data_IF_335316110299
#
_entry.id   IF_335316110299
#
_cell.length_a   1.000
_cell.length_b   1.000
_cell.length_c   1.000
_cell.angle_alpha   90.00
_cell.angle_beta   90.00
_cell.angle_gamma   90.00
#
_symmetry.space_group_name_H-M   'P 1'
#
loop_
_entity.id
_entity.type
_entity.pdbx_description
1 polymer ?
#
# COMPACT_ATOMS: atom_id res chain seq x y z
N UNK A 1 -1.78 -33.47 78.15
CA UNK A 1 -1.51 -32.90 77.04
C UNK A 1 -2.57 -33.70 75.94
N UNK A 2 -3.97 -33.60 76.11
CA UNK A 2 -4.67 -34.52 75.88
C UNK A 2 -4.40 -34.84 74.01
N UNK A 3 -4.66 -36.60 73.61
CA UNK A 3 -4.81 -37.52 72.03
C UNK A 3 -5.50 -36.10 71.52
N UNK A 4 -6.49 -35.56 71.38
CA UNK A 4 -7.33 -34.64 71.03
C UNK A 4 -6.79 -33.45 70.35
N UNK A 5 -5.88 -33.14 71.18
CA UNK A 5 -5.19 -31.53 70.82
C UNK A 5 -4.14 -32.11 69.25
N UNK A 6 -3.46 -33.03 69.50
CA UNK A 6 -2.65 -33.34 68.41
C UNK A 6 -2.95 -33.51 67.29
N UNK A 7 -4.35 -33.99 67.21
CA UNK A 7 -5.18 -34.66 66.20
C UNK A 7 -5.55 -33.09 65.29
N UNK A 8 -5.96 -32.36 66.14
CA UNK A 8 -6.15 -31.00 65.55
C UNK A 8 -4.86 -30.40 64.95
N UNK A 9 -3.89 -30.27 65.64
CA UNK A 9 -2.34 -29.38 65.09
C UNK A 9 -2.30 -30.24 63.87
N UNK A 10 -2.09 -31.53 63.78
CA UNK A 10 -1.78 -32.05 62.77
C UNK A 10 -2.96 -31.68 60.88
N UNK A 11 -3.95 -31.87 61.59
CA UNK A 11 -4.82 -31.34 60.58
C UNK A 11 -5.26 -30.07 60.24
N UNK A 12 -4.70 -28.70 60.72
CA UNK A 12 -4.91 -27.99 60.56
C UNK A 12 -2.86 -27.58 59.54
N UNK A 13 -1.75 -28.90 59.49
CA UNK A 13 -0.49 -28.55 59.11
C UNK A 13 -0.85 -28.99 57.98
N UNK A 14 -1.32 -30.09 57.42
CA UNK A 14 -1.77 -30.97 56.21
C UNK A 14 -3.33 -29.88 55.55
N UNK A 15 -3.98 -29.35 55.83
CA UNK A 15 -4.45 -28.39 55.30
C UNK A 15 -3.71 -27.02 54.88
N UNK A 16 -2.52 -26.77 55.73
CA UNK A 16 -2.01 -25.90 55.68
C UNK A 16 -0.52 -25.75 54.07
N UNK A 17 -0.46 -27.42 54.24
CA UNK A 17 0.13 -27.70 52.63
C UNK A 17 -0.39 -27.83 51.58
N UNK A 18 -1.63 -28.41 51.54
CA UNK A 18 -2.89 -28.53 50.68
C UNK A 18 -2.86 -27.13 49.91
N UNK A 19 -3.00 -25.80 51.26
CA UNK A 19 -3.29 -24.47 50.74
C UNK A 19 -1.82 -24.24 50.12
N UNK A 20 -0.74 -24.68 50.07
CA UNK A 20 0.61 -23.80 49.38
C UNK A 20 0.97 -24.93 48.34
N UNK A 21 0.32 -26.15 48.34
CA UNK A 21 0.63 -26.84 47.11
C UNK A 21 -0.74 -26.40 45.70
N UNK A 22 -2.16 -25.80 46.42
CA UNK A 22 -2.79 -25.37 45.05
C UNK A 22 -2.32 -23.72 44.73
N UNK A 23 -1.66 -22.96 46.13
CA UNK A 23 -0.99 -21.60 45.28
C UNK A 23 -0.41 -21.41 44.57
N UNK A 24 0.86 -22.61 44.57
CA UNK A 24 1.94 -22.90 43.68
C UNK A 24 1.69 -23.02 42.09
N UNK A 25 0.21 -24.46 42.57
CA UNK A 25 -0.20 -24.98 41.11
C UNK A 25 -0.80 -23.59 40.41
N UNK A 26 -1.27 -22.49 40.93
CA UNK A 26 -2.04 -21.34 40.58
C UNK A 26 -1.36 -20.04 40.22
N UNK A 27 0.28 -20.31 40.85
CA UNK A 27 1.34 -19.39 40.02
C UNK A 27 2.30 -20.00 39.17
N UNK A 28 1.72 -21.23 39.04
CA UNK A 28 2.96 -22.04 37.80
C UNK A 28 1.64 -21.80 36.52
N UNK A 29 0.01 -22.02 36.38
CA UNK A 29 -0.78 -21.94 35.82
C UNK A 29 -0.37 -20.35 35.11
N UNK A 30 -0.36 -19.32 35.84
CA UNK A 30 -0.02 -17.59 35.53
C UNK A 30 1.08 -17.60 34.76
N UNK A 31 1.95 -17.89 35.23
CA UNK A 31 3.47 -18.38 34.62
C UNK A 31 3.02 -18.92 33.35
N UNK A 32 2.80 -19.68 33.23
CA UNK A 32 2.38 -20.48 31.84
C UNK A 32 1.52 -19.88 31.21
N UNK A 33 0.57 -18.92 31.45
CA UNK A 33 -0.27 -17.82 30.07
C UNK A 33 0.78 -16.91 30.41
N UNK A 34 1.64 -16.23 31.14
CA UNK A 34 2.40 -15.30 30.67
C UNK A 34 2.98 -15.41 29.42
N UNK A 35 4.01 -16.71 30.00
CA UNK A 35 4.91 -17.45 28.76
C UNK A 35 4.56 -17.27 27.32
N UNK A 36 2.95 -18.06 26.98
CA UNK A 36 2.98 -18.17 26.21
C UNK A 36 2.27 -16.73 25.54
N UNK A 37 2.06 -15.55 26.37
CA UNK A 37 1.47 -14.39 25.58
C UNK A 37 3.08 -13.66 25.28
N UNK A 38 3.82 -14.04 26.55
CA UNK A 38 5.59 -13.42 26.05
C UNK A 38 5.79 -14.04 24.56
N UNK A 39 5.39 -15.32 24.11
CA UNK A 39 5.92 -15.77 23.26
C UNK A 39 5.19 -15.89 22.10
N UNK A 40 3.98 -15.43 22.43
CA UNK A 40 2.78 -14.85 20.93
C UNK A 40 3.33 -13.45 20.65
N UNK A 41 3.66 -12.68 21.54
CA UNK A 41 4.20 -11.39 21.37
C UNK A 41 5.99 -11.25 20.76
N UNK A 42 6.67 -11.99 21.56
CA UNK A 42 7.85 -11.81 20.35
C UNK A 42 7.60 -12.84 19.44
N UNK A 43 6.88 -13.96 19.09
CA UNK A 43 6.75 -14.10 18.01
C UNK A 43 6.25 -13.29 17.05
N UNK A 44 5.20 -12.32 17.67
CA UNK A 44 5.08 -10.60 16.65
C UNK A 44 5.75 -9.58 16.73
N UNK A 45 6.94 -9.32 17.51
CA UNK A 45 7.86 -8.58 18.10
C UNK A 45 8.78 -8.60 16.81
N UNK A 46 9.06 -10.33 16.78
CA UNK A 46 10.37 -9.97 16.08
C UNK A 46 10.34 -10.50 14.23
N UNK A 47 8.47 -10.60 13.99
CA UNK A 47 8.08 -10.35 12.76
C UNK A 47 7.62 -8.95 12.43
N UNK A 48 7.75 -8.06 13.08
CA UNK A 48 7.50 -6.44 13.50
C UNK A 48 8.70 -5.83 13.49
N UNK A 49 9.64 -6.36 13.88
CA UNK A 49 11.19 -5.88 13.53
C UNK A 49 12.02 -6.10 12.70
N UNK A 50 11.86 -7.69 11.98
CA UNK A 50 12.16 -8.00 10.62
C UNK A 50 11.38 -7.38 9.41
N UNK A 51 10.25 -7.15 9.77
CA UNK A 51 9.30 -5.92 8.50
C UNK A 51 9.93 -4.36 8.62
N UNK A 52 9.84 -4.05 9.79
CA UNK A 52 10.69 -2.78 9.79
C UNK A 52 12.23 -2.59 9.48
N UNK A 53 12.93 -3.97 9.53
CA UNK A 53 14.39 -3.75 8.94
C UNK A 53 14.44 -3.66 7.73
N UNK A 54 13.57 -4.61 6.76
CA UNK A 54 13.06 -4.71 5.20
C UNK A 54 12.77 -3.72 4.67
N UNK A 55 11.81 -2.75 5.55
CA UNK A 55 11.18 -1.34 4.72
C UNK A 55 11.84 -0.23 4.93
N UNK A 56 13.00 -0.02 6.35
CA UNK A 56 13.71 0.85 6.43
C UNK A 56 15.11 0.42 5.42
N UNK A 57 15.39 -0.51 4.93
CA UNK A 57 16.31 -1.01 3.69
C UNK A 57 15.98 -0.88 2.86
N UNK A 58 14.76 -0.54 2.52
CA UNK A 58 14.18 -0.32 0.83
C UNK A 58 13.96 1.25 1.14
N UNK A 59 13.56 2.05 1.75
CA UNK A 59 13.65 3.57 2.27
C UNK A 59 14.78 3.62 1.99
N UNK A 60 15.45 3.31 2.75
CA UNK A 60 16.83 4.17 2.66
C UNK A 60 17.82 3.56 1.56
N UNK A 61 17.38 3.20 0.62
CA UNK A 61 17.72 2.65 -0.81
C UNK A 61 18.14 4.03 -1.52
N UNK A 62 16.06 4.06 -1.59
CA UNK A 62 16.08 5.34 -2.57
C UNK A 62 16.13 6.76 -2.09
N UNK A 63 16.63 7.05 -0.83
CA UNK A 63 17.35 8.47 0.05
C UNK A 63 18.89 8.26 0.06
N UNK A 64 19.34 6.92 0.13
CA UNK A 64 20.75 6.75 -0.06
C UNK A 64 20.94 6.85 -1.14
N UNK A 65 20.33 6.35 -2.54
CA UNK A 65 20.81 6.95 -3.95
C UNK A 65 20.92 7.98 -4.14
N UNK A 66 19.78 8.97 -3.76
CA UNK A 66 19.71 10.60 -4.50
C UNK A 66 20.79 11.18 -3.44
N UNK A 67 20.92 10.83 -1.88
CA UNK A 67 21.93 11.31 -0.95
C UNK A 67 23.19 11.29 -1.30
N UNK A 68 23.64 9.96 -1.58
CA UNK A 68 24.82 9.15 -2.37
C UNK A 68 24.84 10.42 -3.82
N UNK A 69 23.85 10.39 -5.01
CA UNK A 69 24.22 11.65 -5.92
C UNK A 69 24.81 12.63 -6.30
N UNK A 70 23.79 13.28 -4.89
CA UNK A 70 24.13 14.44 -4.49
C UNK A 70 25.76 14.95 -3.84
N UNK A 71 25.68 13.98 -3.21
CA UNK A 71 27.43 13.72 -2.05
C UNK A 71 28.28 13.92 -2.92
N UNK A 72 28.47 13.17 -4.17
CA UNK A 72 29.22 12.98 -5.16
C UNK A 72 29.11 13.96 -5.96
N UNK A 73 28.27 15.06 -6.05
CA UNK A 73 27.92 15.75 -6.90
C UNK A 73 28.71 17.11 -6.69
N UNK A 74 28.18 17.41 -5.16
CA UNK A 74 29.12 17.83 -4.11
C UNK A 74 30.59 17.94 -3.80
N UNK A 75 31.03 16.61 -3.84
CA UNK A 75 31.78 16.36 -3.80
C UNK A 75 33.06 16.46 -4.87
N UNK A 76 32.46 16.07 -6.29
CA UNK A 76 33.16 16.64 -7.27
C UNK A 76 33.54 18.50 -7.35
N UNK A 77 32.25 18.88 -6.80
CA UNK A 77 32.16 20.36 -7.06
C UNK A 77 33.78 20.70 -6.41
N UNK A 78 33.67 20.31 -5.21
CA UNK A 78 34.53 20.57 -3.41
C UNK A 78 35.68 20.41 -3.86
N UNK A 79 36.01 18.72 -5.16
CA UNK A 79 37.37 18.73 -5.19
C UNK A 79 38.05 19.40 -6.66
N UNK A 80 37.03 20.03 -7.56
CA UNK A 80 37.33 20.74 -8.75
C UNK A 80 37.76 22.13 -8.35
N UNK A 81 36.94 22.61 -6.77
CA UNK A 81 37.31 23.94 -6.38
C UNK A 81 38.57 23.70 -5.63
N UNK A 82 38.80 22.86 -4.87
CA UNK A 82 40.26 22.61 -4.00
C UNK A 82 41.26 22.46 -4.99
N UNK A 83 41.25 22.01 -6.19
CA UNK A 83 42.35 21.45 -7.17
C UNK A 83 42.54 22.69 -7.72
N UNK A 84 41.84 23.87 -8.11
CA UNK A 84 41.46 24.90 -9.26
C UNK A 84 42.25 25.78 -8.03
N UNK A 85 41.83 26.25 -6.67
CA UNK A 85 42.20 26.91 -5.69
C UNK A 85 43.43 26.66 -5.50
N UNK A 86 44.21 25.86 -5.54
CA UNK A 86 45.87 25.03 -5.51
C UNK A 86 46.74 25.67 -6.95
N UNK A 87 45.92 26.26 -7.82
CA UNK A 87 46.70 26.89 -8.85
C UNK A 87 46.97 28.18 -9.07
N UNK A 88 45.75 28.77 -8.73
CA UNK A 88 45.53 30.48 -9.02
C UNK A 88 44.69 30.69 -7.20
N UNK A 89 45.70 31.83 -7.24
CA UNK A 89 45.31 32.44 -5.67
C UNK A 89 44.31 33.49 -5.88
N UNK A 90 43.37 32.00 -5.80
CA UNK A 90 41.83 33.08 -5.63
C UNK A 90 41.64 33.33 -4.53
N UNK A 91 41.72 34.06 -3.88
CA UNK A 91 41.93 34.74 -2.35
C UNK A 91 40.92 34.23 -1.79
N UNK A 92 40.21 34.57 -0.54
CA UNK A 92 39.22 34.26 0.80
C UNK A 92 37.92 34.37 0.05
N UNK A 93 37.76 35.42 -0.70
CA UNK A 93 36.22 35.85 -1.45
C UNK A 93 36.16 34.85 -2.48
N UNK A 94 36.99 34.55 -3.12
CA UNK A 94 36.36 33.36 -4.28
C UNK A 94 36.08 31.89 -3.53
N UNK A 95 36.34 31.55 -2.29
CA UNK A 95 36.15 30.54 -1.89
C UNK A 95 34.81 30.70 -1.33
N UNK A 96 34.74 32.45 -0.82
CA UNK A 96 33.23 32.13 0.07
C UNK A 96 31.95 32.65 -0.71
N UNK A 97 32.86 33.24 -2.15
CA UNK A 97 31.75 32.96 -3.38
C UNK A 97 31.33 31.33 -4.15
N UNK A 98 32.21 30.56 -4.27
CA UNK A 98 32.05 29.34 -4.21
C UNK A 98 31.34 28.27 -3.50
N UNK A 99 31.13 28.47 -2.17
CA UNK A 99 30.33 27.95 -1.11
C UNK A 99 28.66 28.52 -1.47
N UNK A 100 29.09 30.18 -0.90
CA UNK A 100 27.72 30.64 -1.20
C UNK A 100 27.05 30.26 -2.48
N UNK A 101 27.55 29.99 -3.51
CA UNK A 101 26.81 29.28 -4.91
C UNK A 101 26.68 28.16 -4.73
N UNK A 102 27.65 27.02 -3.89
CA UNK A 102 26.97 25.71 -3.88
C UNK A 102 25.27 25.24 -2.88
N UNK A 103 25.88 26.47 -1.91
CA UNK A 103 24.77 26.41 -0.68
C UNK A 103 23.49 27.31 -1.50
N UNK A 104 23.44 27.85 -2.44
CA UNK A 104 22.70 28.38 -3.08
C UNK A 104 21.81 27.50 -4.13
N UNK A 105 22.68 26.93 -5.06
CA UNK A 105 22.34 25.54 -5.65
C UNK A 105 21.65 24.65 -4.87
N UNK A 106 22.06 24.24 -3.95
CA UNK A 106 21.60 23.10 -2.71
C UNK A 106 20.13 23.81 -2.46
N UNK A 107 19.72 24.64 -2.09
CA UNK A 107 18.69 25.44 -1.43
C UNK A 107 17.44 25.90 -2.90
N UNK A 108 18.29 26.01 -3.73
CA UNK A 108 17.33 26.21 -4.52
C UNK A 108 16.62 24.79 -5.17
N UNK A 109 17.60 23.49 -5.24
CA UNK A 109 17.01 22.43 -5.53
C UNK A 109 16.16 21.37 -4.39
N UNK A 110 16.73 22.24 -3.24
CA UNK A 110 15.70 21.74 -1.72
C UNK A 110 14.13 22.15 -1.96
N UNK A 111 14.31 23.48 -2.47
CA UNK A 111 12.87 24.47 -2.57
C UNK A 111 11.79 24.18 -3.79
N UNK A 112 13.09 23.38 -4.50
CA UNK A 112 12.58 23.16 -5.91
C UNK A 112 11.72 21.94 -5.48
N UNK A 113 10.06 21.84 -5.94
CA UNK A 113 9.49 20.68 -5.90
C UNK A 113 9.92 19.74 -7.04
N UNK A 114 10.26 17.88 -6.41
CA UNK A 114 10.78 17.22 -7.18
C UNK A 114 9.09 16.72 -7.31
N UNK A 115 8.75 17.04 -8.26
CA UNK A 115 7.70 16.82 -9.82
C UNK A 115 7.73 15.51 -9.96
N UNK A 116 7.44 14.43 -9.33
CA UNK A 116 7.28 13.15 -9.74
C UNK A 116 7.18 12.01 -8.71
N UNK A 117 5.88 12.23 -7.99
CA UNK A 117 5.48 11.62 -7.25
C UNK A 117 4.31 10.84 -7.74
N UNK A 118 4.00 11.07 -8.72
CA UNK A 118 3.26 9.80 -9.40
C UNK A 118 3.91 8.98 -10.65
N UNK A 119 3.95 7.54 -10.54
CA UNK A 119 5.06 6.78 -10.98
C UNK A 119 4.32 7.24 -12.72
N UNK A 120 4.99 6.73 -13.74
CA UNK A 120 4.34 6.61 -15.90
C UNK A 120 3.06 6.35 -15.45
N UNK A 121 2.15 7.22 -16.42
CA UNK A 121 0.69 6.66 -16.57
C UNK A 121 0.69 5.14 -17.41
N UNK A 122 0.04 4.55 -17.20
CA UNK A 122 -0.53 3.10 -17.29
C UNK A 122 -0.36 2.96 -19.09
N UNK A 123 0.37 2.43 -19.56
CA UNK A 123 0.17 2.36 -21.19
C UNK A 123 -0.85 1.64 -21.82
N UNK A 124 -1.57 2.44 -22.51
CA UNK A 124 -2.83 1.45 -23.07
C UNK A 124 -2.61 0.12 -24.04
N UNK A 125 -1.63 -0.03 -24.05
CA UNK A 125 -1.11 -1.26 -25.17
C UNK A 125 -0.74 -2.60 -24.80
N UNK A 126 -0.28 -2.51 -23.18
CA UNK A 126 -0.90 -4.36 -22.15
C UNK A 126 -1.52 -4.61 -22.38
N UNK A 127 -0.91 -6.19 -22.59
CA UNK A 127 -2.13 -7.41 -22.02
C UNK A 127 -3.06 -7.23 -21.03
N UNK A 128 -4.34 -7.45 -21.24
CA UNK A 128 -5.57 -7.19 -20.07
C UNK A 128 -5.19 -7.29 -18.70
N UNK A 129 -4.30 -8.58 -18.79
CA UNK A 129 -4.07 -8.88 -17.29
C UNK A 129 -2.78 -8.40 -16.60
N UNK A 130 -2.04 -7.47 -17.73
CA UNK A 130 -0.67 -7.16 -17.04
C UNK A 130 -1.14 -5.53 -17.01
N UNK A 131 -1.97 -4.82 -17.43
CA UNK A 131 -2.67 -3.69 -17.55
C UNK A 131 -3.70 -4.00 -15.85
N UNK A 132 -4.33 -4.74 -15.41
CA UNK A 132 -4.96 -4.59 -14.33
C UNK A 132 -3.51 -4.94 -13.12
N UNK A 133 -2.69 -5.41 -13.51
CA UNK A 133 -1.76 -5.51 -12.30
C UNK A 133 -0.81 -4.34 -12.51
N UNK A 134 -0.64 -3.61 -13.42
CA UNK A 134 -0.02 -2.29 -13.14
C UNK A 134 -0.48 -1.31 -12.46
N UNK A 135 -1.98 -1.36 -12.83
CA UNK A 135 -2.83 -0.11 -12.43
C UNK A 135 -3.08 -0.20 -11.10
N UNK A 136 -3.40 -2.35 -10.37
CA UNK A 136 -3.02 -1.98 -8.68
C UNK A 136 -2.07 -1.30 -8.48
N UNK A 137 -0.94 -1.83 -8.94
CA UNK A 137 0.46 -1.30 -8.32
C UNK A 137 0.91 0.64 -8.31
N UNK A 138 -0.04 0.57 -9.14
CA UNK A 138 -0.61 2.57 -9.84
C UNK A 138 -1.11 3.03 -8.57
N UNK A 139 -2.19 2.81 -8.13
CA UNK A 139 -3.12 2.90 -7.10
C UNK A 139 -2.95 2.81 -5.61
N UNK A 140 -2.02 1.35 -5.29
CA UNK A 140 -1.19 1.16 -3.56
C UNK A 140 -0.11 2.52 -4.07
N UNK A 141 0.73 2.81 -5.14
CA UNK A 141 1.50 4.08 -4.87
C UNK A 141 1.03 5.01 -4.40
N UNK A 142 -0.19 5.71 -5.22
CA UNK A 142 -0.68 6.85 -5.32
C UNK A 142 -1.44 7.04 -4.06
N UNK A 143 -2.10 5.94 -3.86
CA UNK A 143 -2.87 6.31 -2.40
C UNK A 143 -2.86 7.10 -1.29
N UNK A 144 -1.39 7.19 -0.93
CA UNK A 144 -0.63 7.68 0.42
C UNK A 144 -0.77 9.21 0.06
N UNK A 145 -0.88 9.80 -1.31
CA UNK A 145 -0.86 11.01 -1.75
C UNK A 145 -1.84 11.54 -1.56
N UNK A 146 -3.27 10.89 -1.24
CA UNK A 146 -4.48 11.02 -1.16
C UNK A 146 -5.60 11.49 -0.28
N UNK A 147 -6.56 12.60 -0.01
CA UNK A 147 -7.07 12.21 1.04
C UNK A 147 -7.72 11.23 1.62
N UNK A 148 -8.40 11.05 2.89
CA UNK A 148 -8.57 10.15 3.78
C UNK A 148 -9.98 9.25 2.70
N UNK A 149 -11.12 10.43 2.62
CA UNK A 149 -12.17 9.58 1.88
C UNK A 149 -11.60 9.01 0.40
N UNK A 150 -10.82 9.70 0.05
CA UNK A 150 -10.46 9.45 -1.67
C UNK A 150 -9.42 8.11 -1.69
N UNK A 151 -8.75 8.02 -0.25
CA UNK A 151 -8.17 6.46 -0.11
C UNK A 151 -9.14 5.23 -0.05
N UNK A 152 -10.56 5.84 0.64
CA UNK A 152 -11.34 4.63 0.94
C UNK A 152 -11.89 4.42 -0.68
N UNK A 153 -11.80 4.87 -1.82
CA UNK A 153 -12.55 4.76 -2.69
C UNK A 153 -11.14 4.03 -3.51
N UNK A 154 -10.17 4.39 -3.21
CA UNK A 154 -8.68 3.64 -4.02
C UNK A 154 -8.38 2.17 -3.76
N UNK A 155 -8.59 1.93 -2.33
CA UNK A 155 -8.62 0.59 -1.54
C UNK A 155 -9.85 0.09 -2.37
N UNK A 156 -11.48 0.20 -2.57
CA UNK A 156 -12.55 -0.42 -2.94
C UNK A 156 -12.32 -0.90 -4.14
N UNK A 157 -11.94 0.73 -5.16
CA UNK A 157 -11.44 -0.14 -6.51
C UNK A 157 -10.17 -1.22 -6.88
N UNK A 158 -9.12 -1.25 -6.03
CA UNK A 158 -8.03 -2.02 -5.53
C UNK A 158 -8.89 -3.12 -5.46
N UNK A 159 -9.71 -3.39 -4.59
CA UNK A 159 -10.38 -4.45 -3.82
C UNK A 159 -11.13 -5.25 -5.30
N UNK A 160 -11.88 -4.90 -6.35
CA UNK A 160 -12.63 -5.19 -7.26
C UNK A 160 -11.73 -5.61 -8.45
N UNK A 161 -10.16 -4.71 -8.57
CA UNK A 161 -9.42 -5.33 -9.69
C UNK A 161 -9.01 -6.51 -9.44
N UNK A 162 -9.41 -7.43 -8.62
CA UNK A 162 -9.18 -8.72 -8.81
C UNK A 162 -9.66 -9.40 -9.17
N UNK A 163 -10.74 -9.31 -9.32
CA UNK A 163 -12.14 -10.29 -10.10
C UNK A 163 -12.54 -9.64 -11.04
N UNK A 164 -12.05 -8.27 -11.55
CA UNK A 164 -11.93 -8.29 -12.79
C UNK A 164 -10.88 -8.34 -13.64
N UNK A 165 -10.22 -8.40 -13.11
CA UNK A 165 -8.86 -9.05 -13.51
C UNK A 165 -8.66 -10.48 -13.91
N UNK A 166 -9.66 -11.78 -13.39
CA UNK A 166 -9.97 -12.61 -14.04
C UNK A 166 -10.64 -13.07 -14.84
N UNK A 167 -11.71 -11.92 -15.00
CA UNK A 167 -12.56 -11.76 -16.16
C UNK A 167 -11.68 -11.56 -17.17
N UNK A 168 -11.26 -10.39 -17.23
CA UNK A 168 -10.36 -9.49 -18.81
C UNK A 168 -9.17 -10.47 -18.98
N UNK A 169 -8.81 -11.22 -18.15
CA UNK A 169 -7.57 -12.30 -18.50
C UNK A 169 -8.04 -13.23 -19.47
N UNK A 170 -10.04 -13.43 -19.29
CA UNK A 170 -10.11 -14.56 -20.29
C UNK A 170 -10.60 -13.92 -21.67
N UNK A 171 -10.52 -12.56 -22.09
CA UNK A 171 -11.08 -11.75 -23.41
C UNK A 171 -9.74 -11.94 -24.10
N UNK A 172 -10.86 -11.43 -25.22
CA UNK A 172 -9.50 -11.03 -26.37
C UNK A 172 -9.28 -9.33 -26.07
N UNK A 173 -8.54 -8.80 -26.86
CA UNK A 173 -7.61 -8.15 -26.55
C UNK A 173 -8.86 -7.14 -27.09
N UNK A 174 -8.97 -6.86 -28.36
CA UNK A 174 -10.24 -6.20 -29.20
C UNK A 174 -11.41 -6.44 -28.50
N UNK A 175 -11.92 -6.97 -27.69
CA UNK A 175 -12.73 -7.18 -26.73
C UNK A 175 -13.73 -5.64 -26.42
N UNK A 176 -14.85 -4.80 -27.00
CA UNK A 176 -14.71 -3.75 -26.77
C UNK A 176 -15.56 -2.98 -25.28
N UNK A 177 -15.73 -4.04 -24.64
CA UNK A 177 -15.88 -3.79 -22.93
C UNK A 177 -14.44 -4.13 -22.63
N UNK A 178 -13.63 -4.87 -22.79
CA UNK A 178 -12.23 -5.26 -22.49
C UNK A 178 -11.18 -3.46 -22.77
N UNK A 179 -11.49 -2.86 -24.03
CA UNK A 179 -10.65 -1.84 -24.29
C UNK A 179 -11.30 -0.75 -23.12
N UNK A 180 -12.80 -0.77 -23.15
CA UNK A 180 -13.18 0.46 -22.38
C UNK A 180 -12.45 0.42 -20.85
N UNK A 181 -12.53 -0.98 -20.23
CA UNK A 181 -11.98 -1.17 -19.05
C UNK A 181 -10.53 -0.68 -18.89
N UNK A 182 -9.83 -0.94 -20.21
CA UNK A 182 -8.27 -0.67 -20.07
C UNK A 182 -8.63 1.08 -20.27
N UNK A 183 -9.26 1.35 -20.82
CA UNK A 183 -9.03 3.22 -21.18
C UNK A 183 -9.22 3.90 -19.78
N UNK A 184 -10.13 3.27 -18.70
CA UNK A 184 -10.87 3.43 -17.49
C UNK A 184 -9.22 3.25 -16.80
N UNK A 185 -8.72 2.54 -16.56
CA UNK A 185 -7.84 2.29 -15.93
C UNK A 185 -6.33 2.78 -16.31
N UNK A 186 -6.02 3.11 -17.76
CA UNK A 186 -5.22 3.63 -18.37
C UNK A 186 -5.15 5.43 -18.17
N UNK A 187 -6.54 5.75 -18.44
CA UNK A 187 -6.56 7.49 -19.22
C UNK A 187 -7.13 8.25 -18.11
N UNK A 188 -8.42 7.61 -17.70
CA UNK A 188 -9.55 7.76 -17.26
C UNK A 188 -8.89 8.91 -15.11
N UNK A 189 -8.58 7.12 -14.77
CA UNK A 189 -8.66 7.00 -13.15
C UNK A 189 -7.07 7.90 -13.37
N UNK A 190 -6.11 7.44 -13.81
CA UNK A 190 -4.63 7.87 -13.77
C UNK A 190 -4.85 9.57 -13.68
N UNK A 191 -5.42 9.64 -14.85
CA UNK A 191 -5.52 11.22 -15.43
C UNK A 191 -6.57 12.19 -14.27
N UNK A 192 -7.85 11.89 -13.65
CA UNK A 192 -8.21 12.46 -12.63
C UNK A 192 -7.17 12.57 -11.24
N UNK A 193 -6.32 11.04 -11.11
CA UNK A 193 -4.76 11.52 -9.93
C UNK A 193 -4.51 12.39 -9.83
N UNK A 194 -3.90 12.54 -11.38
CA UNK A 194 -2.54 13.34 -11.85
C UNK A 194 -3.10 14.61 -11.74
N UNK A 195 -4.70 15.37 -12.13
CA UNK A 195 -5.26 16.54 -11.98
C UNK A 195 -5.25 17.24 -11.02
N UNK A 196 -5.60 16.48 -9.48
CA UNK A 196 -5.35 16.37 -8.12
C UNK A 196 -4.56 16.61 -8.01
N UNK A 197 -3.51 16.05 -8.38
CA UNK A 197 -1.98 16.17 -7.95
C UNK A 197 -1.23 17.48 -8.05
N UNK A 198 -1.55 18.35 -9.23
CA UNK A 198 -1.45 19.31 -9.96
C UNK A 198 -1.84 20.51 -9.35
N UNK A 199 -3.04 20.05 -8.27
CA UNK A 199 -3.61 21.40 -7.25
C UNK A 199 -2.92 21.59 -5.82
N UNK A 200 -2.15 22.52 -6.16
CA UNK A 200 -1.55 22.79 -4.62
C UNK A 200 -2.15 22.70 -3.58
N UNK A 201 -1.39 22.06 -2.72
CA UNK A 201 -2.12 21.92 -1.41
C UNK A 201 -3.03 22.98 -0.67
N UNK A 202 -2.54 24.04 -0.37
CA UNK A 202 -3.86 25.26 0.02
C UNK A 202 -4.75 25.58 -1.12
N UNK A 203 -5.00 25.12 -2.24
CA UNK A 203 -6.44 25.30 -3.00
C UNK A 203 -7.22 23.98 -2.86
N UNK A 204 -7.04 22.56 -2.12
CA UNK A 204 -7.80 21.62 -2.24
C UNK A 204 -8.87 21.84 -1.38
N UNK A 205 -9.39 22.63 -0.22
CA UNK A 205 -10.75 23.27 0.03
C UNK A 205 -11.24 24.08 -0.11
N UNK A 206 -10.44 24.56 -1.79
CA UNK A 206 -11.50 25.77 -2.44
C UNK A 206 -12.81 24.82 -3.27
N UNK A 207 -13.72 25.76 -3.09
CA UNK A 207 -15.22 25.15 -3.24
C UNK A 207 -15.54 25.95 -4.65
N UNK A 208 -15.48 24.75 -5.72
CA UNK A 208 -15.84 25.51 -7.31
C UNK A 208 -17.35 26.10 -7.32
N UNK A 209 -17.47 26.10 -8.50
CA UNK A 209 -19.07 26.80 -8.94
C UNK A 209 -20.19 25.66 -8.53
N UNK A 210 -20.16 24.35 -8.34
CA UNK A 210 -21.37 23.37 -7.99
C UNK A 210 -20.65 23.07 -6.59
N UNK A 211 -20.16 24.30 -5.82
CA UNK A 211 -20.49 24.02 -4.01
C UNK A 211 -19.56 22.71 -3.52
N UNK A 212 -18.61 22.27 -4.46
CA UNK A 212 -17.81 21.32 -4.26
C UNK A 212 -16.43 21.48 -4.22
N UNK A 213 -15.64 20.99 -2.78
CA UNK A 213 -13.98 21.10 -2.46
C UNK A 213 -13.37 20.39 -3.70
N UNK A 214 -11.90 20.59 -4.02
CA UNK A 214 -11.67 20.03 -4.94
C UNK A 214 -11.37 18.68 -4.64
N UNK A 215 -11.09 18.28 -3.24
CA UNK A 215 -10.79 16.75 -2.65
C UNK A 215 -12.19 16.28 -2.35
N UNK A 216 -13.64 16.37 -2.29
CA UNK A 216 -14.79 15.94 -2.79
C UNK A 216 -14.73 15.63 -4.00
N UNK A 217 -14.35 16.43 -5.27
CA UNK A 217 -14.37 16.35 -6.42
C UNK A 217 -13.46 14.91 -7.05
N UNK A 218 -12.59 14.88 -6.25
CA UNK A 218 -11.76 13.77 -6.37
C UNK A 218 -12.32 12.57 -6.18
N UNK A 219 -13.02 12.53 -4.67
CA UNK A 219 -13.65 11.79 -4.23
C UNK A 219 -14.81 10.86 -4.92
N UNK A 220 -15.85 11.98 -5.93
CA UNK A 220 -17.00 11.80 -6.39
C UNK A 220 -16.18 11.21 -7.58
N UNK A 221 -15.22 11.69 -8.52
CA UNK A 221 -14.83 11.22 -9.36
C UNK A 221 -14.14 9.64 -9.45
N UNK A 222 -13.80 9.46 -8.64
CA UNK A 222 -12.97 8.00 -8.34
C UNK A 222 -14.05 6.88 -8.00
N UNK A 223 -15.17 7.74 -7.36
CA UNK A 223 -16.29 6.76 -6.75
C UNK A 223 -17.10 6.30 -8.22
N UNK A 224 -17.39 7.33 -8.75
CA UNK A 224 -18.07 6.79 -10.83
C UNK A 224 -16.63 5.95 -11.42
N UNK A 225 -15.53 6.44 -11.20
CA UNK A 225 -14.74 5.59 -12.22
C UNK A 225 -15.05 3.90 -11.04
N UNK A 226 -15.26 3.94 -9.91
CA UNK A 226 -15.21 2.62 -9.23
C UNK A 226 -16.31 1.56 -9.82
N UNK A 227 -17.78 2.72 -9.55
CA UNK A 227 -18.85 2.23 -9.98
C UNK A 227 -18.97 1.69 -11.79
N UNK A 228 -18.36 2.36 -12.53
CA UNK A 228 -18.06 1.97 -13.92
C UNK A 228 -17.09 1.16 -13.97
N UNK A 229 -16.32 0.45 -13.04
CA UNK A 229 -15.51 -0.21 -13.51
C UNK A 229 -16.31 -2.07 -12.66
N UNK A 230 -17.34 -1.54 -11.91
CA UNK A 230 -18.23 -3.06 -11.33
C UNK A 230 -19.26 -2.89 -12.70
N UNK A 231 -19.89 -1.77 -13.07
CA UNK A 231 -21.00 -2.10 -14.21
C UNK A 231 -20.24 -3.30 -14.98
N UNK A 232 -18.94 -2.18 -15.73
CA UNK A 232 -18.10 -3.10 -17.14
C UNK A 232 -17.79 -4.49 -16.21
N UNK A 233 -17.46 -5.16 -15.27
CA UNK A 233 -17.40 -6.36 -14.89
C UNK A 233 -18.89 -7.32 -14.66
N UNK A 234 -19.77 -6.36 -14.40
CA UNK A 234 -21.04 -6.75 -13.98
C UNK A 234 -21.73 -7.76 -15.74
N UNK A 235 -21.34 -6.48 -16.81
CA UNK A 235 -22.01 -6.51 -18.05
C UNK A 235 -20.83 -8.03 -18.66
N UNK A 236 -19.84 -8.25 -17.94
CA UNK A 236 -19.23 -9.28 -18.80
C UNK A 236 -19.38 -10.38 -18.11
N UNK A 237 -19.70 -10.46 -16.67
CA UNK A 237 -20.11 -11.70 -15.94
C UNK A 237 -21.58 -12.02 -16.32
N UNK A 238 -22.31 -10.97 -17.24
CA UNK A 238 -23.96 -11.74 -17.43
C UNK A 238 -23.67 -11.97 -18.88
N UNK A 239 -22.56 -11.74 -19.72
CA UNK A 239 -22.58 -12.29 -20.96
C UNK A 239 -21.96 -13.89 -20.87
N UNK A 240 -20.90 -13.80 -19.48
CA UNK A 240 -20.69 -15.33 -19.79
C UNK A 240 -22.06 -16.57 -18.74
N UNK A 241 -22.69 -16.08 -18.25
CA UNK A 241 -23.78 -16.64 -17.64
C UNK A 241 -24.87 -16.81 -18.61
N UNK A 242 -25.04 -16.19 -19.55
CA UNK A 242 -25.82 -16.22 -20.75
C UNK A 242 -25.42 -17.53 -22.02
N UNK A 243 -23.65 -17.63 -21.79
CA UNK A 243 -23.51 -18.00 -22.73
C UNK A 243 -23.11 -19.58 -22.34
N UNK A 244 -23.07 -19.89 -20.78
CA UNK A 244 -23.73 -21.32 -20.36
C UNK A 244 -24.78 -21.78 -20.22
N UNK A 245 -26.00 -20.95 -19.64
CA UNK A 245 -27.29 -21.47 -19.56
C UNK A 245 -28.15 -21.51 -21.76
N UNK A 246 -26.83 -21.23 -22.60
CA UNK A 246 -27.34 -21.47 -23.84
C UNK A 246 -26.55 -22.81 -24.13
N UNK A 247 -25.46 -23.31 -23.98
CA UNK A 247 -24.99 -24.39 -23.78
C UNK A 247 -25.66 -25.14 -23.30
N UNK A 248 -26.18 -25.10 -22.00
CA UNK A 248 -27.19 -25.96 -20.91
C UNK A 248 -28.26 -26.38 -21.85
N UNK A 249 -29.19 -26.13 -22.31
CA UNK A 249 -30.33 -25.71 -23.10
C UNK A 249 -29.88 -26.69 -24.60
N UNK A 250 -28.89 -26.85 -25.18
CA UNK A 250 -28.45 -26.93 -26.34
C UNK A 250 -28.04 -28.63 -25.79
N UNK A 251 -27.42 -29.23 -24.54
CA UNK A 251 -27.28 -30.47 -24.34
C UNK A 251 -28.02 -31.33 -23.88
N UNK A 252 -29.56 -30.43 -23.29
CA UNK A 252 -30.90 -30.75 -22.75
C UNK A 252 -31.36 -31.16 -24.22
N UNK A 253 -31.31 -30.64 -24.84
CA UNK A 253 -32.23 -30.43 -26.29
C UNK A 253 -31.44 -32.18 -26.86
N UNK A 254 -30.30 -32.23 -27.47
CA UNK A 254 -29.66 -33.03 -27.82
C UNK A 254 -29.36 -34.55 -27.38
N UNK A 255 -29.28 -34.47 -26.00
CA UNK A 255 -28.81 -35.20 -25.20
C UNK A 255 -29.92 -36.10 -24.42
N UNK A 256 -30.84 -35.07 -23.71
CA UNK A 256 -31.87 -35.40 -22.67
C UNK A 256 -32.88 -35.97 -23.32
N UNK A 257 -33.25 -36.29 -24.51
CA UNK A 257 -34.47 -37.18 -24.59
C UNK A 257 -34.32 -38.82 -25.19
N UNK A 258 -33.00 -39.20 -24.87
CA UNK A 258 -32.59 -40.71 -24.88
C UNK A 258 -32.87 -41.29 -23.57
N UNK A 259 -33.02 -40.97 -22.69
CA UNK A 259 -33.49 -42.02 -21.60
C UNK A 259 -34.90 -42.42 -20.91
N UNK A 260 -35.81 -42.35 -22.52
CA UNK A 260 -37.17 -42.54 -22.08
C UNK A 260 -37.30 -43.49 -23.16
N UNK A 261 -37.13 -45.01 -22.34
CA UNK A 261 -37.47 -46.19 -22.97
C UNK A 261 -37.56 -47.17 -21.47
#
# INVERSE_FOLDING_TARGET
MSFTDQTRTIERATAGIERALVASRKTDQTLARYERIAERMDARAGNLDAARQRELRRVAGDVGGRLARIGVAVGLISLLTIGIGLFIPIGMFGFLAAVGLAIGVAALMAFWPSEKRGGPPVPAELPNAEMVARFDRYLYRTRRALPAPAQAEVDQISSQLSDLGAILKRLDEGDPQAREARRLMSDHLPGLIERYAQVPAGYRDSIDGEGMSVDERLTDGLAAGRKALEELGEELARRDIAGLETHGRFLKSRYGRDEIE
#
